data_IF_442406108281
#
_entry.id   IF_442406108281
#
_cell.length_a   1.000
_cell.length_b   1.000
_cell.length_c   1.000
_cell.angle_alpha   90.00
_cell.angle_beta   90.00
_cell.angle_gamma   90.00
#
_symmetry.space_group_name_H-M   'P 1'
#
loop_
_entity.id
_entity.type
_entity.pdbx_description
1 polymer ?
#
# COMPACT_ATOMS: atom_id res chain seq x y z
N UNK A 1 -18.45 12.57 -12.45
CA UNK A 1 -17.69 12.85 -13.05
C UNK A 1 -16.05 12.47 -11.47
N UNK A 2 -14.92 12.21 -11.91
CA UNK A 2 -13.82 12.54 -10.48
C UNK A 2 -13.22 13.78 -10.96
N UNK A 3 -12.99 14.35 -9.50
CA UNK A 3 -11.69 15.54 -10.00
C UNK A 3 -10.21 15.02 -9.00
N UNK A 4 -9.25 15.27 -9.44
CA UNK A 4 -7.98 15.13 -8.83
C UNK A 4 -7.21 16.28 -8.56
N UNK A 5 -6.81 16.61 -7.18
CA UNK A 5 -6.57 17.68 -7.11
C UNK A 5 -4.51 17.16 -7.78
N UNK A 6 -4.54 18.51 -8.68
CA UNK A 6 -2.58 18.60 -8.88
C UNK A 6 -1.69 18.98 -8.43
N UNK A 7 -2.20 20.12 -8.14
CA UNK A 7 -1.73 21.21 -7.70
C UNK A 7 -2.05 22.42 -6.71
N UNK A 8 -1.33 23.26 -5.65
CA UNK A 8 -1.53 24.64 -4.96
C UNK A 8 -0.34 25.29 -5.63
N UNK A 9 -0.72 26.48 -6.00
CA UNK A 9 -0.14 27.57 -6.35
C UNK A 9 0.11 28.34 -4.89
N UNK A 10 1.43 28.72 -4.55
CA UNK A 10 1.67 29.61 -4.06
C UNK A 10 2.35 30.98 -4.59
N UNK A 11 2.53 31.88 -4.15
CA UNK A 11 3.38 33.00 -4.51
C UNK A 11 4.02 33.61 -4.25
N UNK A 12 5.47 33.66 -4.25
CA UNK A 12 6.59 34.20 -4.13
C UNK A 12 7.42 35.01 -3.81
N UNK A 13 8.15 35.56 -3.36
CA UNK A 13 8.69 37.00 -3.86
C UNK A 13 10.53 36.45 -4.13
N UNK A 14 11.16 35.19 -3.74
CA UNK A 14 12.25 35.37 -4.15
C UNK A 14 12.01 33.43 -4.57
N UNK A 15 12.03 33.59 -5.74
CA UNK A 15 11.52 31.82 -6.29
C UNK A 15 12.81 30.90 -5.97
N UNK A 16 13.97 31.75 -6.00
CA UNK A 16 15.07 30.36 -5.58
C UNK A 16 15.75 30.33 -4.66
N UNK A 17 15.18 31.00 -3.67
CA UNK A 17 15.16 30.88 -2.02
C UNK A 17 13.95 29.80 -1.75
N UNK A 18 12.82 30.14 -2.37
CA UNK A 18 11.38 28.95 -1.99
C UNK A 18 11.95 27.65 -2.62
N UNK A 19 12.59 27.37 -4.15
CA UNK A 19 13.04 26.32 -4.55
C UNK A 19 13.57 25.57 -3.75
N UNK A 20 14.73 26.16 -3.06
CA UNK A 20 15.89 25.54 -2.24
C UNK A 20 15.25 25.05 -0.72
N UNK A 21 14.30 25.99 -0.29
CA UNK A 21 13.38 25.43 0.85
C UNK A 21 12.86 24.54 0.88
N UNK A 22 12.13 24.13 -0.47
CA UNK A 22 10.80 22.85 -0.56
C UNK A 22 11.89 21.98 -0.64
N UNK A 23 12.85 21.87 -1.70
CA UNK A 23 13.78 20.39 -2.00
C UNK A 23 14.65 20.26 -0.46
N UNK A 24 15.00 21.10 0.06
CA UNK A 24 15.54 20.47 1.31
C UNK A 24 14.71 20.41 2.56
N UNK A 25 13.54 21.00 2.64
CA UNK A 25 12.37 20.77 3.95
C UNK A 25 11.34 19.87 3.34
N UNK A 26 11.10 18.98 2.06
CA UNK A 26 10.30 18.28 1.80
C UNK A 26 10.99 17.49 0.53
N UNK A 27 12.31 17.45 0.52
CA UNK A 27 12.91 16.45 -1.06
C UNK A 27 11.50 16.27 -2.38
N UNK A 28 11.52 17.97 -2.12
CA UNK A 28 10.76 17.91 -3.74
C UNK A 28 11.71 18.48 -4.95
N UNK A 29 11.70 17.89 -5.60
CA UNK A 29 12.09 18.69 -6.99
C UNK A 29 11.54 18.96 -8.19
N UNK A 30 12.64 19.98 -8.59
CA UNK A 30 11.94 21.07 -10.12
C UNK A 30 11.31 19.70 -11.20
N UNK A 31 10.31 19.96 -10.78
CA UNK A 31 9.29 19.10 -12.68
C UNK A 31 8.94 19.72 -13.64
N UNK A 32 8.82 21.05 -13.83
CA UNK A 32 8.28 22.31 -14.50
C UNK A 32 8.72 22.80 -14.77
N UNK A 33 9.09 24.17 -15.13
CA UNK A 33 8.96 25.20 -15.50
C UNK A 33 8.34 26.08 -16.65
N UNK A 34 7.88 27.41 -16.28
CA UNK A 34 7.28 28.42 -17.62
C UNK A 34 7.13 29.82 -17.11
N UNK A 35 7.01 30.13 -17.80
CA UNK A 35 7.21 31.70 -18.36
C UNK A 35 6.86 32.56 -19.46
N UNK A 36 6.80 33.88 -19.75
CA UNK A 36 6.92 34.30 -21.10
C UNK A 36 8.04 34.71 -21.33
N UNK A 37 8.56 35.08 -22.42
CA UNK A 37 10.16 34.98 -22.89
C UNK A 37 10.11 36.25 -22.34
N UNK A 38 9.80 37.54 -22.19
CA UNK A 38 10.27 38.79 -21.65
C UNK A 38 10.23 38.61 -20.23
N UNK A 39 10.24 37.59 -19.08
CA UNK A 39 10.62 37.26 -17.68
C UNK A 39 9.71 37.80 -17.26
N UNK A 40 8.46 38.27 -17.39
CA UNK A 40 7.49 38.96 -16.33
C UNK A 40 7.03 38.03 -15.20
N UNK A 41 7.12 37.15 -15.35
CA UNK A 41 6.66 36.04 -14.39
C UNK A 41 7.53 34.59 -14.42
N UNK A 42 7.32 34.00 -13.39
CA UNK A 42 7.58 32.19 -13.71
C UNK A 42 7.04 31.60 -13.04
N UNK A 43 6.77 30.46 -12.89
CA UNK A 43 6.14 29.20 -12.29
C UNK A 43 6.79 28.41 -12.56
N UNK A 44 7.02 27.76 -11.23
CA UNK A 44 8.08 26.28 -11.23
C UNK A 44 7.00 25.73 -10.50
N UNK A 45 6.60 24.12 -10.61
CA UNK A 45 6.13 23.21 -10.17
C UNK A 45 7.39 21.90 -9.37
N UNK A 46 7.04 21.78 -8.37
CA UNK A 46 7.89 20.95 -7.66
C UNK A 46 6.93 19.73 -7.39
N UNK A 47 7.75 18.53 -7.10
CA UNK A 47 6.99 17.08 -6.79
C UNK A 47 8.03 16.12 -6.84
N UNK A 48 7.63 15.22 -5.97
CA UNK A 48 8.78 13.71 -5.97
C UNK A 48 8.10 12.41 -6.47
N UNK A 49 8.44 11.27 -6.40
CA UNK A 49 8.05 10.23 -6.66
C UNK A 49 6.77 9.66 -5.43
N UNK A 50 6.62 10.00 -4.08
CA UNK A 50 6.24 9.77 -3.10
C UNK A 50 4.56 10.00 -3.44
N UNK A 51 4.41 11.44 -4.31
CA UNK A 51 2.88 11.70 -4.13
C UNK A 51 2.97 12.50 -6.06
N UNK A 52 1.49 12.39 -6.40
CA UNK A 52 1.11 13.14 -7.99
C UNK A 52 0.73 14.34 -7.99
N UNK A 53 0.99 15.16 -6.21
CA UNK A 53 0.44 16.01 -6.13
C UNK A 53 2.10 17.17 -5.65
N UNK A 54 2.04 18.29 -6.41
CA UNK A 54 2.83 19.05 -6.68
C UNK A 54 2.26 20.61 -6.25
N UNK A 55 3.57 21.41 -5.52
CA UNK A 55 3.27 23.12 -5.78
C UNK A 55 3.76 23.71 -6.49
N UNK A 56 3.26 24.67 -7.21
CA UNK A 56 3.51 25.44 -8.15
C UNK A 56 4.00 26.79 -7.27
N UNK A 57 5.12 26.83 -7.48
CA UNK A 57 5.44 28.47 -7.04
C UNK A 57 5.29 29.61 -7.98
N UNK A 58 4.93 30.54 -7.92
CA UNK A 58 4.41 31.72 -8.85
C UNK A 58 5.59 33.37 -8.53
N UNK A 59 5.92 33.25 -9.22
CA UNK A 59 7.29 34.63 -8.59
C UNK A 59 6.80 35.63 -10.27
N UNK A 60 6.65 37.12 -9.71
CA UNK A 60 6.55 38.33 -10.31
C UNK A 60 7.99 38.97 -10.60
N UNK A 61 7.87 39.51 -11.61
CA UNK A 61 9.48 40.27 -11.22
C UNK A 61 9.27 41.42 -10.91
N UNK A 62 10.06 42.30 -9.88
CA UNK A 62 9.88 43.39 -9.65
C UNK A 62 8.78 43.70 -8.45
N UNK A 63 8.08 42.46 -8.08
CA UNK A 63 7.37 42.34 -6.46
C UNK A 63 8.07 42.52 -6.02
N UNK A 64 7.55 43.67 -4.53
CA UNK A 64 8.37 43.19 -3.70
C UNK A 64 7.26 43.42 -2.13
N UNK A 65 6.22 43.70 -2.26
CA UNK A 65 5.47 43.95 -1.32
C UNK A 65 5.14 42.28 -0.91
N UNK A 66 4.75 41.64 0.22
CA UNK A 66 4.69 40.29 0.89
C UNK A 66 3.14 39.67 -0.15
N UNK A 67 3.29 38.51 -0.56
CA UNK A 67 2.05 38.13 -0.84
C UNK A 67 0.87 37.56 0.92
N UNK A 68 -0.33 37.76 0.35
CA UNK A 68 -1.40 36.91 1.35
C UNK A 68 -1.82 35.71 0.69
N UNK A 69 -1.32 34.53 1.28
CA UNK A 69 -1.53 33.77 0.86
C UNK A 69 -2.08 32.35 1.55
N UNK A 70 -3.38 33.38 2.16
CA UNK A 70 -3.93 32.86 3.17
C UNK A 70 -4.14 32.73 4.56
N UNK A 71 -3.26 33.49 4.99
CA UNK A 71 -2.57 33.31 6.77
C UNK A 71 -2.59 32.32 6.96
N UNK A 72 -2.76 32.28 8.38
CA UNK A 72 -2.70 30.85 9.21
C UNK A 72 -4.13 29.82 9.41
N UNK A 73 -5.17 30.30 8.50
CA UNK A 73 -6.25 29.42 8.57
C UNK A 73 -6.58 28.67 7.50
N UNK A 74 -4.90 28.35 6.67
CA UNK A 74 -4.76 27.37 5.53
C UNK A 74 -3.44 26.99 5.82
N UNK A 75 -3.32 26.07 6.02
CA UNK A 75 -1.75 24.94 5.46
C UNK A 75 -1.74 24.04 4.36
N UNK A 76 -0.84 23.73 4.44
CA UNK A 76 -0.39 22.20 3.52
C UNK A 76 0.06 21.18 4.47
N UNK A 77 -0.28 19.79 4.36
CA UNK A 77 0.31 18.69 5.39
C UNK A 77 0.81 18.10 4.62
N UNK A 78 2.03 17.63 5.50
CA UNK A 78 3.11 16.97 4.75
C UNK A 78 2.99 15.80 6.21
N UNK A 79 3.09 14.20 5.62
CA UNK A 79 3.60 13.15 6.23
C UNK A 79 5.03 12.45 6.50
N UNK A 80 5.63 12.84 7.43
CA UNK A 80 6.90 12.19 7.39
C UNK A 80 7.03 10.64 7.90
N UNK A 81 7.83 9.79 7.55
CA UNK A 81 8.09 8.32 7.94
C UNK A 81 8.96 8.60 9.93
N UNK A 82 10.06 9.10 9.72
CA UNK A 82 10.82 9.60 11.21
C UNK A 82 10.42 11.14 11.57
N UNK A 83 9.39 11.17 12.33
CA UNK A 83 9.44 12.85 12.86
C UNK A 83 10.21 13.46 14.00
N UNK A 84 11.47 12.25 14.71
CA UNK A 84 12.16 13.10 15.20
C UNK A 84 13.87 13.32 14.09
N UNK A 85 14.06 12.88 13.16
CA UNK A 85 14.93 12.86 12.27
C UNK A 85 14.45 14.37 11.21
N UNK A 86 13.12 14.22 10.98
CA UNK A 86 12.12 15.65 10.70
C UNK A 86 12.38 16.89 11.42
N UNK A 87 12.28 16.64 12.66
CA UNK A 87 12.09 17.28 13.35
C UNK A 87 13.72 18.23 13.71
N UNK A 88 14.81 17.40 13.96
CA UNK A 88 16.16 17.59 14.12
C UNK A 88 17.15 18.68 12.56
N UNK A 89 16.45 18.55 11.29
CA UNK A 89 16.60 19.19 10.29
C UNK A 89 15.77 20.14 10.38
N UNK A 90 14.48 20.69 10.60
CA UNK A 90 13.72 21.80 11.13
C UNK A 90 13.99 22.71 11.62
N UNK A 91 14.23 22.06 13.11
CA UNK A 91 15.14 22.99 13.71
C UNK A 91 16.70 23.57 13.68
N UNK A 92 17.32 22.87 12.74
CA UNK A 92 18.68 23.08 12.12
C UNK A 92 18.56 24.30 11.07
N UNK A 93 17.71 24.02 10.20
CA UNK A 93 16.56 25.08 9.32
C UNK A 93 16.44 26.04 10.14
N UNK A 94 15.95 26.10 11.10
CA UNK A 94 15.21 27.30 12.01
C UNK A 94 13.73 27.79 11.29
N UNK A 95 12.67 26.86 11.03
CA UNK A 95 11.91 26.45 9.76
C UNK A 95 10.77 26.89 10.93
N UNK A 96 10.81 25.88 12.22
CA UNK A 96 9.75 25.40 13.01
C UNK A 96 9.10 26.54 14.08
N UNK A 97 7.59 26.99 13.50
CA UNK A 97 6.85 28.16 14.24
C UNK A 97 5.87 27.48 14.73
N UNK A 98 5.36 26.22 14.63
CA UNK A 98 4.08 26.06 16.16
C UNK A 98 4.41 24.57 16.30
N UNK A 99 4.13 23.94 17.55
CA UNK A 99 4.47 22.50 18.09
C UNK A 99 3.15 22.00 18.84
N UNK A 100 2.22 21.12 18.60
CA UNK A 100 1.52 20.56 19.11
C UNK A 100 1.55 19.43 19.72
N UNK A 101 1.95 19.67 21.00
CA UNK A 101 2.35 18.32 21.73
C UNK A 101 1.60 17.53 21.81
N UNK A 102 -0.04 17.90 22.03
CA UNK A 102 -0.87 17.45 22.59
C UNK A 102 -1.58 16.58 20.93
N UNK A 103 -1.35 17.28 19.87
CA UNK A 103 -1.25 15.89 18.62
C UNK A 103 -0.62 15.23 18.34
N UNK A 104 0.70 15.70 18.74
CA UNK A 104 1.87 14.83 18.62
C UNK A 104 2.52 15.11 17.07
N UNK A 105 2.43 16.25 16.96
CA UNK A 105 2.21 17.26 15.38
C UNK A 105 2.91 18.65 15.86
N UNK A 106 3.69 19.32 14.49
CA UNK A 106 4.23 20.77 14.28
C UNK A 106 4.19 21.02 12.86
N UNK A 107 4.03 22.36 12.97
CA UNK A 107 4.05 22.94 11.78
C UNK A 107 5.55 24.08 11.39
N UNK A 108 6.11 24.04 10.19
CA UNK A 108 7.17 24.93 9.61
C UNK A 108 6.73 25.96 8.74
N UNK A 109 7.71 26.36 9.22
CA UNK A 109 6.99 28.22 7.55
C UNK A 109 7.84 28.14 6.86
N UNK A 110 7.70 28.20 5.60
CA UNK A 110 8.11 28.90 4.56
C UNK A 110 8.81 30.43 4.35
N UNK A 111 9.78 30.57 3.00
CA UNK A 111 10.46 31.76 3.06
C UNK A 111 9.43 32.58 2.88
N UNK A 112 7.96 32.57 2.63
CA UNK A 112 6.91 33.35 2.40
C UNK A 112 5.56 33.56 3.73
N UNK A 113 6.01 32.54 4.30
CA UNK A 113 5.07 32.47 5.79
C UNK A 113 3.88 32.10 5.41
N UNK A 114 4.26 30.83 4.30
CA UNK A 114 2.84 29.92 4.25
C UNK A 114 3.75 28.78 5.58
N UNK A 115 2.17 28.05 6.08
CA UNK A 115 2.29 27.19 7.15
C UNK A 115 2.33 25.92 6.32
N UNK A 116 3.05 24.90 6.74
CA UNK A 116 3.11 23.51 6.32
C UNK A 116 3.17 22.60 7.68
N UNK A 117 2.31 22.18 8.14
CA UNK A 117 1.34 21.26 9.16
C UNK A 117 2.73 19.63 8.87
N UNK A 118 3.39 19.06 9.77
CA UNK A 118 4.26 18.22 9.55
C UNK A 118 4.05 17.33 10.49
N UNK A 119 3.10 15.67 9.84
CA UNK A 119 2.45 14.84 10.61
C UNK A 119 3.09 13.51 10.33
N UNK A 120 3.06 12.65 11.78
CA UNK A 120 3.89 11.36 11.32
C UNK A 120 2.88 10.38 10.36
N UNK A 121 3.61 10.20 9.49
CA UNK A 121 3.05 9.28 8.54
C UNK A 121 2.66 8.23 9.49
N UNK A 122 1.23 7.65 9.31
CA UNK A 122 0.33 7.16 10.24
C UNK A 122 1.06 5.64 9.60
N UNK A 123 1.55 4.74 10.40
CA UNK A 123 2.14 2.79 10.29
C UNK A 123 0.59 2.90 10.31
N UNK A 124 -0.05 2.77 9.19
CA UNK A 124 -1.22 1.82 8.32
C UNK A 124 -1.55 2.95 7.40
N UNK A 125 -1.57 1.73 6.54
CA UNK A 125 -2.29 2.04 5.44
C UNK A 125 -1.73 2.47 4.32
N UNK A 126 -0.65 1.96 3.44
CA UNK A 126 -0.07 2.32 2.05
C UNK A 126 -0.49 3.62 1.65
N UNK A 127 0.20 4.42 1.87
CA UNK A 127 -0.16 5.71 1.35
C UNK A 127 -1.10 5.59 0.13
N UNK A 128 -1.88 5.89 -0.42
CA UNK A 128 -2.69 5.68 -1.58
C UNK A 128 -2.04 6.30 -2.74
N UNK A 129 -0.97 6.47 -3.40
CA UNK A 129 -0.38 6.33 -4.31
C UNK A 129 -0.96 5.20 -4.62
N UNK A 130 -1.49 4.73 -6.14
CA UNK A 130 -1.55 3.55 -6.95
C UNK A 130 -0.03 2.94 -7.26
N UNK A 131 0.00 1.76 -6.06
CA UNK A 131 1.06 0.94 -5.81
C UNK A 131 1.38 0.22 -7.20
N UNK A 132 2.19 0.72 -7.77
CA UNK A 132 2.13 -0.19 -9.77
C UNK A 132 2.32 -0.99 -8.97
N UNK A 133 1.65 -2.20 -9.69
CA UNK A 133 1.18 -3.80 -9.67
C UNK A 133 2.35 -4.31 -9.35
N UNK A 134 3.22 -3.93 -10.58
CA UNK A 134 4.47 -4.45 -11.03
C UNK A 134 5.52 -4.32 -9.56
N UNK A 135 5.36 -3.14 -8.92
CA UNK A 135 6.34 -3.11 -7.76
C UNK A 135 5.87 -4.09 -6.43
N UNK A 136 4.73 -3.92 -6.64
CA UNK A 136 3.95 -5.23 -5.35
C UNK A 136 4.29 -6.36 -6.08
N UNK A 137 4.64 -6.98 -7.49
CA UNK A 137 4.77 -8.37 -7.76
C UNK A 137 6.30 -8.70 -7.22
N UNK A 138 7.29 -7.32 -7.61
CA UNK A 138 8.35 -7.18 -6.73
C UNK A 138 8.67 -7.37 -6.08
N UNK A 139 8.08 -6.73 -4.82
CA UNK A 139 7.97 -6.94 -2.97
C UNK A 139 7.37 -7.76 -2.31
N UNK A 140 6.75 -8.20 -2.87
CA UNK A 140 5.64 -9.23 -2.44
C UNK A 140 6.02 -10.88 -1.71
N UNK A 141 6.29 -11.13 -1.13
CA UNK A 141 7.11 -12.01 -0.02
C UNK A 141 6.18 -12.96 0.95
N UNK A 142 5.96 -13.96 0.73
CA UNK A 142 5.55 -14.93 2.09
C UNK A 142 5.83 -14.76 2.99
N UNK A 143 4.99 -14.48 3.58
CA UNK A 143 5.25 -13.00 5.49
C UNK A 143 4.75 -14.37 6.57
N UNK A 144 5.30 -15.12 6.88
CA UNK A 144 4.77 -15.91 8.65
C UNK A 144 4.91 -15.55 9.38
N UNK A 145 5.25 -14.83 9.95
CA UNK A 145 5.39 -13.85 11.50
C UNK A 145 4.86 -12.51 11.31
N UNK A 146 4.12 -12.23 12.34
CA UNK A 146 2.72 -11.20 11.55
C UNK A 146 3.10 -10.42 13.31
N UNK A 147 3.02 -9.31 13.97
CA UNK A 147 3.06 -8.41 15.03
C UNK A 147 1.86 -8.84 15.68
N UNK A 148 0.92 -9.09 15.46
CA UNK A 148 -0.14 -9.43 16.24
C UNK A 148 -1.38 -8.24 16.29
N UNK A 149 -0.81 -6.94 16.09
CA UNK A 149 -1.94 -6.01 15.08
C UNK A 149 -2.97 -6.74 14.75
N UNK A 150 -4.37 -5.74 14.71
CA UNK A 150 -5.73 -5.99 14.00
C UNK A 150 -5.56 -5.58 13.19
N UNK A 151 -5.88 -6.04 11.62
CA UNK A 151 -6.05 -5.41 10.74
C UNK A 151 -7.51 -4.79 10.60
N UNK A 152 -7.67 -3.03 10.21
CA UNK A 152 -8.77 -2.95 9.93
C UNK A 152 -9.66 -3.24 9.03
N UNK A 153 -10.84 -3.61 8.99
CA UNK A 153 -12.66 -3.91 8.28
C UNK A 153 -12.12 -3.29 6.90
N UNK A 154 -11.86 -2.14 7.27
CA UNK A 154 -11.59 -1.30 5.30
C UNK A 154 -10.46 -2.08 4.68
N UNK A 155 -9.45 -2.08 5.40
CA UNK A 155 -8.05 -2.82 4.55
C UNK A 155 -8.48 -4.00 4.06
N UNK A 156 -9.17 -5.12 5.29
CA UNK A 156 -9.79 -6.47 5.08
C UNK A 156 -10.27 -6.39 3.80
N UNK A 157 -11.30 -5.56 3.86
CA UNK A 157 -12.46 -5.50 2.80
C UNK A 157 -12.08 -5.49 1.26
N UNK A 158 -10.85 -4.55 1.36
CA UNK A 158 -10.43 -4.16 -0.08
C UNK A 158 -9.56 -5.50 -0.42
N UNK A 159 -8.75 -6.25 0.74
CA UNK A 159 -7.84 -7.71 -0.34
C UNK A 159 -8.92 -8.69 -0.70
N UNK A 160 -9.99 -8.41 0.38
CA UNK A 160 -11.65 -9.28 -0.41
C UNK A 160 -11.77 -8.90 -1.98
N UNK A 161 -11.88 -7.67 -1.85
CA UNK A 161 -12.60 -6.59 -3.54
C UNK A 161 -11.53 -7.55 -4.27
N UNK A 162 -10.46 -7.17 -4.06
CA UNK A 162 -9.10 -7.68 -4.99
C UNK A 162 -9.56 -9.23 -5.35
N UNK A 163 -10.01 -10.22 -4.91
CA UNK A 163 -10.29 -11.37 -4.82
C UNK A 163 -11.57 -11.45 -5.99
N UNK A 164 -12.44 -10.93 -5.48
CA UNK A 164 -13.25 -11.09 -6.09
C UNK A 164 -13.62 -10.20 -7.73
N UNK A 165 -12.77 -9.14 -7.86
CA UNK A 165 -12.54 -8.71 -8.63
C UNK A 165 -11.66 -9.32 -10.15
N UNK A 166 -11.40 -10.49 -9.50
CA UNK A 166 -10.38 -11.93 -10.60
C UNK A 166 -11.10 -12.04 -11.72
N UNK A 167 -10.30 -12.31 -12.52
CA UNK A 167 -11.03 -12.98 -14.28
C UNK A 167 -11.10 -14.27 -14.29
N UNK A 168 -12.37 -15.14 -14.23
CA UNK A 168 -12.86 -15.69 -14.22
C UNK A 168 -13.10 -16.28 -16.07
N UNK A 169 -13.33 -17.73 -16.15
CA UNK A 169 -13.84 -19.16 -17.20
C UNK A 169 -14.99 -18.53 -17.42
N UNK A 170 -15.57 -17.71 -18.81
CA UNK A 170 -16.83 -17.45 -19.06
C UNK A 170 -17.19 -17.06 -18.24
N UNK A 171 -16.98 -16.16 -17.18
CA UNK A 171 -17.56 -15.20 -16.32
C UNK A 171 -18.16 -16.23 -15.24
N UNK A 172 -17.75 -17.72 -14.83
CA UNK A 172 -18.58 -18.61 -14.01
C UNK A 172 -18.39 -18.01 -12.79
N UNK A 173 -17.37 -17.56 -12.02
CA UNK A 173 -16.82 -17.05 -10.86
C UNK A 173 -17.41 -18.48 -9.71
N UNK A 174 -16.55 -19.64 -10.05
CA UNK A 174 -16.88 -20.65 -9.54
C UNK A 174 -16.19 -21.03 -8.07
N UNK A 175 -15.55 -19.92 -7.10
CA UNK A 175 -15.07 -19.62 -6.03
C UNK A 175 -16.16 -19.06 -5.26
N UNK A 176 -15.79 -19.41 -3.63
CA UNK A 176 -16.67 -18.62 -2.62
C UNK A 176 -15.21 -18.50 -1.59
N UNK A 177 -15.60 -17.35 -0.96
CA UNK A 177 -14.41 -16.87 0.59
C UNK A 177 -15.21 -16.93 1.44
N UNK A 178 -14.42 -17.72 2.30
CA UNK A 178 -14.57 -18.06 3.67
C UNK A 178 -13.81 -17.01 4.55
N UNK A 179 -14.08 -15.70 4.92
CA UNK A 179 -12.80 -15.01 6.04
C UNK A 179 -13.11 -15.77 7.71
N UNK A 180 -11.20 -15.75 8.10
CA UNK A 180 -11.89 -16.47 9.56
C UNK A 180 -11.67 -15.45 10.21
N UNK A 181 -12.09 -14.65 11.09
CA UNK A 181 -10.91 -13.95 12.14
C UNK A 181 -11.09 -14.80 13.84
N UNK A 182 -12.21 -15.85 13.68
CA UNK A 182 -12.33 -16.36 14.77
C UNK A 182 -10.93 -16.80 15.71
N UNK A 183 -10.53 -16.66 16.59
CA UNK A 183 -8.97 -17.03 16.99
C UNK A 183 -9.35 -19.53 17.08
N UNK A 184 -9.89 -19.11 17.68
CA UNK A 184 -10.26 -20.83 18.34
C UNK A 184 -10.02 -21.38 16.51
N UNK A 185 -11.10 -20.93 15.31
CA UNK A 185 -11.02 -21.59 14.39
C UNK A 185 -9.70 -21.14 13.82
N UNK A 186 -8.86 -19.94 13.60
CA UNK A 186 -7.53 -19.76 13.14
C UNK A 186 -6.64 -21.34 13.98
N UNK A 187 -6.49 -21.10 15.50
CA UNK A 187 -6.20 -22.26 16.03
C UNK A 187 -6.04 -23.61 15.39
N UNK A 188 -7.55 -24.39 15.00
CA UNK A 188 -7.52 -25.10 14.66
C UNK A 188 -7.05 -25.48 13.25
N UNK A 189 -7.27 -24.22 12.71
CA UNK A 189 -6.37 -24.38 11.06
C UNK A 189 -5.12 -24.27 11.19
N UNK A 190 -4.21 -23.97 12.01
CA UNK A 190 -2.85 -24.39 12.18
C UNK A 190 -2.68 -25.70 11.94
N UNK A 191 -3.66 -27.00 12.32
CA UNK A 191 -3.38 -28.44 12.09
C UNK A 191 -4.00 -28.74 10.92
N UNK A 192 -4.38 -28.41 10.03
CA UNK A 192 -4.97 -27.90 8.47
C UNK A 192 -3.72 -29.28 7.58
N UNK A 193 -1.80 -28.76 8.00
CA UNK A 193 -1.55 -29.29 7.28
C UNK A 193 -0.44 -29.90 8.36
N UNK A 194 0.44 -31.13 8.10
CA UNK A 194 1.63 -31.52 7.98
C UNK A 194 2.57 -30.69 9.11
N UNK A 195 3.05 -29.45 7.96
CA UNK A 195 3.75 -28.53 8.10
C UNK A 195 3.08 -27.32 7.37
N UNK A 196 3.71 -26.39 7.95
CA UNK A 196 3.44 -24.83 6.92
C UNK A 196 1.92 -24.06 7.16
N UNK A 197 1.22 -24.68 7.93
CA UNK A 197 0.56 -23.89 8.65
C UNK A 197 0.24 -23.04 9.76
N UNK A 198 1.73 -22.96 10.56
CA UNK A 198 1.91 -22.29 11.88
C UNK A 198 1.46 -21.30 11.86
N UNK A 199 1.52 -20.34 10.69
CA UNK A 199 1.46 -18.53 10.77
C UNK A 199 0.15 -18.21 11.17
N UNK A 200 -0.79 -19.38 11.07
CA UNK A 200 -1.88 -19.10 11.09
C UNK A 200 -2.49 -18.67 12.83
N UNK A 201 -1.93 -19.44 13.79
CA UNK A 201 -1.67 -19.25 14.81
C UNK A 201 -1.67 -17.80 15.59
N UNK A 202 -0.46 -16.72 14.89
CA UNK A 202 -0.22 -15.44 14.84
C UNK A 202 -0.90 -14.61 13.72
N UNK A 203 -1.68 -15.29 12.94
CA UNK A 203 -2.37 -14.04 11.81
C UNK A 203 -3.47 -13.45 12.51
N UNK A 204 -3.95 -12.07 12.02
CA UNK A 204 -5.39 -11.52 12.50
C UNK A 204 -6.39 -11.90 11.67
N UNK A 205 -6.25 -12.55 10.37
CA UNK A 205 -7.33 -13.16 9.67
C UNK A 205 -6.61 -14.53 8.72
N UNK A 206 -7.85 -15.21 8.69
CA UNK A 206 -7.41 -15.92 6.70
C UNK A 206 -8.27 -16.42 5.72
N UNK A 207 -8.13 -16.40 4.97
CA UNK A 207 -9.63 -16.17 3.92
C UNK A 207 -9.25 -17.60 3.14
N UNK A 208 -10.45 -18.79 3.28
CA UNK A 208 -10.11 -19.83 2.81
C UNK A 208 -10.60 -19.88 1.33
N UNK A 209 -10.05 -20.22 0.58
CA UNK A 209 -10.40 -20.28 -0.98
C UNK A 209 -11.01 -21.63 -1.52
N UNK A 210 -12.07 -21.55 -1.75
CA UNK A 210 -12.89 -22.87 -2.48
C UNK A 210 -13.22 -22.88 -3.75
N UNK A 211 -13.81 -23.75 -4.48
CA UNK A 211 -14.25 -23.64 -5.47
C UNK A 211 -15.49 -25.10 -5.84
N UNK A 212 -16.14 -24.74 -6.39
CA UNK A 212 -17.34 -25.56 -7.14
C UNK A 212 -17.04 -26.42 -8.87
N UNK A 213 -16.41 -27.70 -9.05
CA UNK A 213 -16.01 -28.34 -9.89
C UNK A 213 -17.44 -28.05 -10.96
N UNK A 214 -18.69 -28.55 -10.51
CA UNK A 214 -19.40 -28.26 -11.64
C UNK A 214 -20.13 -26.72 -11.62
N UNK A 215 -19.46 -26.14 -11.47
CA UNK A 215 -19.88 -24.93 -11.82
C UNK A 215 -18.62 -24.57 -12.99
N UNK A 216 -17.32 -24.94 -13.18
CA UNK A 216 -16.25 -24.92 -13.73
C UNK A 216 -15.43 -26.18 -13.87
N UNK A 217 -15.32 -26.59 -14.85
CA UNK A 217 -13.74 -27.38 -15.12
C UNK A 217 -12.55 -26.19 -15.00
N UNK A 218 -12.40 -24.97 -15.31
CA UNK A 218 -11.40 -24.16 -14.47
C UNK A 218 -11.47 -23.85 -13.65
N UNK A 219 -12.39 -23.98 -12.47
CA UNK A 219 -12.45 -24.17 -11.07
C UNK A 219 -10.97 -23.65 -10.12
N UNK A 220 -10.11 -24.42 -10.65
CA UNK A 220 -8.60 -24.33 -10.05
C UNK A 220 -7.66 -23.20 -10.42
N UNK A 221 -7.55 -22.66 -11.79
CA UNK A 221 -7.03 -21.79 -11.95
C UNK A 221 -7.72 -20.45 -12.06
N UNK A 222 -8.89 -20.37 -11.96
CA UNK A 222 -10.34 -19.07 -11.41
C UNK A 222 -9.79 -19.28 -9.87
N UNK A 223 -9.87 -19.62 -9.20
CA UNK A 223 -9.46 -19.80 -7.65
C UNK A 223 -7.87 -19.63 -7.29
N UNK A 224 -7.10 -19.95 -8.20
CA UNK A 224 -5.55 -19.62 -8.29
C UNK A 224 -5.33 -18.02 -8.47
N UNK A 225 -6.33 -17.68 -9.09
CA UNK A 225 -5.80 -16.32 -9.70
C UNK A 225 -6.81 -15.29 -8.64
N UNK A 226 -7.46 -15.42 -7.81
CA UNK A 226 -8.35 -15.03 -6.90
C UNK A 226 -7.51 -15.03 -5.88
N UNK A 227 -6.36 -15.87 -5.56
CA UNK A 227 -5.49 -16.12 -4.25
C UNK A 227 -4.10 -15.25 -4.63
N UNK A 228 -3.45 -15.48 -5.95
CA UNK A 228 -2.84 -14.34 -6.62
C UNK A 228 -2.95 -12.99 -6.29
N UNK A 229 -4.09 -12.04 -6.94
CA UNK A 229 -4.71 -11.12 -6.73
C UNK A 229 -4.71 -10.58 -5.18
N UNK A 230 -5.36 -12.04 -4.26
CA UNK A 230 -5.51 -11.19 -2.61
C UNK A 230 -4.02 -11.15 -2.12
N UNK A 231 -3.45 -11.78 -2.57
CA UNK A 231 -1.98 -11.98 -2.22
C UNK A 231 -1.14 -10.68 -2.53
N UNK A 232 -1.56 -10.38 -3.85
CA UNK A 232 -1.03 -8.87 -4.27
C UNK A 232 -1.36 -7.58 -3.53
N UNK A 233 -3.01 -7.34 -2.96
CA UNK A 233 -3.33 -6.89 -2.90
C UNK A 233 -2.76 -6.43 -1.38
N UNK A 234 -2.65 -7.37 -0.81
CA UNK A 234 -2.47 -7.62 0.51
C UNK A 234 -0.73 -7.17 0.90
N UNK A 235 0.05 -7.61 -0.03
CA UNK A 235 1.25 -6.40 -0.05
C UNK A 235 1.28 -5.04 -0.24
N UNK A 236 0.60 -4.78 -1.25
CA UNK A 236 -0.02 -3.15 -1.97
C UNK A 236 -0.25 -2.58 -0.68
N UNK A 237 -1.28 -2.96 0.26
CA UNK A 237 -2.02 -2.05 1.42
C UNK A 237 -1.19 -2.70 2.65
N UNK A 238 0.03 -2.99 2.42
CA UNK A 238 1.07 -3.16 4.15
C UNK A 238 1.38 -3.97 4.60
N UNK A 239 0.02 -5.39 4.35
CA UNK A 239 -0.04 -6.28 4.77
C UNK A 239 1.01 -7.34 4.66
N UNK A 240 0.87 -8.18 5.70
CA UNK A 240 1.92 -9.59 5.31
C UNK A 240 0.90 -10.77 4.69
N UNK A 241 1.00 -11.69 3.61
CA UNK A 241 0.50 -12.89 3.56
C UNK A 241 1.27 -14.23 3.37
N UNK A 242 0.41 -15.28 3.17
CA UNK A 242 1.21 -16.30 2.93
C UNK A 242 0.12 -17.15 2.19
N UNK A 243 0.21 -17.66 1.09
CA UNK A 243 -0.15 -18.79 0.60
C UNK A 243 -0.18 -20.36 1.14
N UNK A 244 -1.32 -21.21 1.69
CA UNK A 244 -1.05 -22.62 2.42
C UNK A 244 -1.75 -23.08 1.31
N UNK A 245 -1.22 -24.03 0.66
CA UNK A 245 -1.07 -24.79 -0.62
C UNK A 245 -2.62 -25.73 0.50
N UNK A 246 -3.88 -26.21 -0.16
CA UNK A 246 -5.28 -26.78 0.38
C UNK A 246 -4.92 -27.90 -0.16
N UNK A 247 -5.00 -27.90 -1.43
CA UNK A 247 -5.69 -28.90 -2.55
C UNK A 247 -4.44 -29.89 -3.08
N UNK A 248 -4.59 -31.39 -2.54
CA UNK A 248 -3.37 -32.74 -2.65
C UNK A 248 -2.41 -32.32 -1.76
N UNK A 249 -3.01 -32.03 -0.49
CA UNK A 249 -2.16 -32.14 1.03
C UNK A 249 -2.87 -33.05 2.38
N UNK A 250 -1.86 -32.98 3.36
CA UNK A 250 -2.35 -33.74 4.49
C UNK A 250 -2.20 -33.02 5.77
N UNK A 251 -3.62 -32.87 6.58
CA UNK A 251 -3.90 -32.48 7.72
C UNK A 251 -2.02 -33.31 8.99
N UNK A 252 -2.57 -32.81 9.61
CA UNK A 252 -1.41 -33.11 10.90
C UNK A 252 -1.60 -34.45 11.88
N UNK A 253 -3.82 -34.88 11.51
CA UNK A 253 -4.05 -35.77 12.26
C UNK A 253 -4.78 -36.74 11.02
N UNK A 254 -3.89 -36.75 10.06
CA UNK A 254 -4.23 -38.28 9.09
C UNK A 254 -4.81 -37.79 8.03
N UNK A 255 -6.19 -37.14 8.12
CA UNK A 255 -7.11 -36.46 7.14
C UNK A 255 -6.10 -35.49 6.02
N UNK A 256 -7.07 -35.66 5.19
CA UNK A 256 -6.70 -34.70 3.90
C UNK A 256 -6.57 -33.11 4.49
N UNK A 257 -5.65 -32.61 3.87
CA UNK A 257 -6.26 -30.90 4.21
C UNK A 257 -7.78 -30.66 3.77
N UNK A 258 -8.12 -30.76 2.89
CA UNK A 258 -9.71 -30.73 2.60
C UNK A 258 -10.69 -31.32 3.64
N UNK A 259 -10.57 -32.39 3.72
CA UNK A 259 -11.33 -33.22 4.99
C UNK A 259 -11.18 -32.14 6.20
N UNK A 260 -9.76 -31.57 6.83
CA UNK A 260 -9.56 -31.08 8.13
C UNK A 260 -10.36 -29.82 7.73
N UNK A 261 -9.83 -28.74 6.94
CA UNK A 261 -10.86 -27.78 6.88
C UNK A 261 -12.00 -27.51 6.37
N UNK A 262 -12.91 -28.45 5.63
CA UNK A 262 -14.11 -28.79 5.80
C UNK A 262 -15.09 -28.75 7.33
N UNK A 263 -14.21 -29.78 7.76
CA UNK A 263 -15.01 -30.28 8.99
C UNK A 263 -14.88 -28.76 10.56
N UNK A 264 -13.58 -28.10 10.28
CA UNK A 264 -13.29 -27.10 10.78
C UNK A 264 -14.58 -25.59 10.95
N UNK A 265 -15.04 -25.63 8.78
CA UNK A 265 -15.66 -24.52 8.99
C UNK A 265 -17.05 -24.60 8.04
N UNK A 266 -17.31 -25.89 8.37
CA UNK A 266 -18.61 -26.53 8.10
C UNK A 266 -19.01 -26.51 6.64
N UNK A 267 -18.39 -26.66 5.75
CA UNK A 267 -18.01 -26.24 4.32
C UNK A 267 -18.66 -27.93 3.54
N UNK A 268 -19.75 -27.33 2.87
CA UNK A 268 -20.75 -28.51 2.24
C UNK A 268 -19.46 -29.45 0.91
N UNK A 269 -20.11 -30.42 1.08
CA UNK A 269 -19.22 -31.42 0.48
C UNK A 269 -18.98 -31.11 -1.30
N UNK A 270 -19.90 -30.54 -1.76
CA UNK A 270 -19.84 -30.28 -3.40
C UNK A 270 -18.54 -29.20 -3.52
N UNK A 271 -17.93 -28.56 -2.50
CA UNK A 271 -16.81 -27.67 -2.99
C UNK A 271 -15.58 -28.45 -3.05
N UNK A 272 -14.61 -27.28 -3.21
CA UNK A 272 -13.54 -28.09 -2.82
C UNK A 272 -11.94 -27.33 -2.90
N UNK A 273 -11.31 -27.58 -1.97
CA UNK A 273 -10.45 -26.51 -1.19
C UNK A 273 -9.11 -26.47 -2.42
N UNK A 274 -8.97 -25.00 -2.70
CA UNK A 274 -7.85 -24.64 -3.78
C UNK A 274 -6.68 -24.09 -2.35
N UNK A 275 -6.86 -23.26 -1.54
CA UNK A 275 -5.72 -22.91 -0.44
C UNK A 275 -6.31 -21.70 0.24
N UNK A 276 -5.61 -21.57 1.66
CA UNK A 276 -5.79 -20.70 2.61
C UNK A 276 -5.04 -19.98 2.42
N UNK A 277 -5.27 -18.24 2.42
CA UNK A 277 -4.68 -17.34 2.63
C UNK A 277 -4.41 -16.64 3.74
N UNK A 278 -3.08 -16.65 4.87
CA UNK A 278 -3.35 -16.10 6.11
C UNK A 278 -2.99 -14.97 5.65
N UNK A 279 -2.92 -13.88 6.52
CA UNK A 279 -3.32 -12.08 6.92
C UNK A 279 -3.21 -11.76 8.49
N UNK A 280 -1.66 -10.63 8.06
CA UNK A 280 -1.24 -10.03 9.91
C UNK A 280 -0.75 -9.02 8.37
N UNK A 281 -0.59 -8.00 10.30
CA UNK A 281 0.30 -6.60 9.86
C UNK A 281 1.58 -7.93 10.18
N UNK A 282 2.71 -6.93 9.83
CA UNK A 282 4.07 -7.55 9.03
C UNK A 282 5.05 -6.65 9.78
N UNK A 283 6.35 -7.21 10.09
CA UNK A 283 7.26 -6.26 10.51
C UNK A 283 8.18 -5.99 9.10
N UNK A 284 7.92 -5.08 8.87
CA UNK A 284 9.02 -4.12 7.78
C UNK A 284 8.42 -4.15 6.30
N UNK A 285 9.03 -3.74 5.41
CA UNK A 285 9.12 -4.08 3.83
C UNK A 285 10.16 -4.86 3.69
N UNK A 286 9.82 -6.04 2.55
CA UNK A 286 10.95 -6.75 1.85
C UNK A 286 11.14 -5.77 1.00
N UNK A 287 12.67 -5.75 0.29
CA UNK A 287 13.20 -5.04 -0.73
C UNK A 287 12.97 -5.66 -2.24
N UNK A 288 12.96 -5.48 -3.14
CA UNK A 288 12.24 -5.79 -4.48
C UNK A 288 13.37 -6.49 -4.96
N UNK A 289 12.77 -7.79 -5.54
CA UNK A 289 13.56 -9.05 -6.11
C UNK A 289 13.69 -8.98 -7.62
N UNK A 290 15.10 -8.82 -7.30
CA UNK A 290 15.37 -8.89 -8.98
C UNK A 290 15.37 -9.90 -9.70
N UNK A 291 15.01 -9.87 -11.64
CA UNK A 291 14.97 -11.09 -11.88
C UNK A 291 16.21 -11.87 -12.54
N UNK A 292 17.02 -13.03 -11.87
CA UNK A 292 17.87 -12.96 -12.60
C UNK A 292 17.83 -13.59 -13.90
N UNK A 293 19.01 -13.89 -14.66
CA UNK A 293 19.39 -14.07 -16.07
C UNK A 293 18.71 -15.52 -16.23
N UNK A 294 18.84 -16.54 -14.58
CA UNK A 294 18.42 -18.15 -15.07
C UNK A 294 16.93 -17.86 -14.81
N UNK A 295 15.89 -16.97 -14.44
CA UNK A 295 14.22 -16.92 -14.69
C UNK A 295 14.00 -15.98 -16.11
N UNK A 296 14.99 -15.51 -16.53
CA UNK A 296 14.98 -14.40 -18.15
C UNK A 296 15.12 -15.93 -19.19
N UNK A 297 16.02 -16.97 -18.91
CA UNK A 297 16.08 -17.75 -20.06
C UNK A 297 15.03 -18.92 -20.23
N UNK A 298 14.08 -18.44 -19.20
CA UNK A 298 12.72 -19.59 -19.30
C UNK A 298 11.67 -19.16 -20.48
N UNK A 299 12.00 -17.62 -21.13
CA UNK A 299 11.23 -16.43 -22.08
C UNK A 299 11.83 -17.48 -23.45
N UNK A 300 11.02 -18.02 -24.08
CA UNK A 300 11.40 -18.20 -25.38
C UNK A 300 10.15 -18.02 -26.47
N UNK A 301 10.80 -17.22 -27.52
CA UNK A 301 10.51 -16.25 -28.44
C UNK A 301 10.36 -17.82 -30.04
N UNK A 302 8.94 -17.20 -30.26
CA UNK A 302 8.35 -18.41 -31.36
C UNK A 302 8.20 -19.86 -31.35
N UNK A 303 9.96 -20.17 -30.94
CA UNK A 303 9.82 -21.66 -30.69
C UNK A 303 10.50 -21.98 -29.42
N UNK A 304 10.51 -23.09 -28.42
CA UNK A 304 10.78 -23.70 -27.71
C UNK A 304 12.53 -23.70 -27.84
#
# INVERSE_FOLDING_TARGET
>A
MHAQAIHRCIHVLDLEKSVAFYRQALGLEVVDRMGPDDGSWENVFLGNEASGFQIELTWNRGRVEPYVNGGRDTHLAYAVDDMDAARALYDEMGCVCFVNERMGLYFIEDPDGCWIEVVPAKRSHAAQAGTDVTAAMARRRSVRTYTGECIDERTLKRVIEAGLSSATGRGKRPWELIVVRDRSRLEKLTESRKAGAGMLAKADAAIVVIGDPQTSDTWIEDCSIVMANMHLAADALGLGSCWIQGRGRDAADGRTTEEHVFATLDIPEEYRLEAILSLGVREGVAAPRDIDDVVRAKVHHELF
#
